data_IF_930867908517
#
_entry.id   IF_930867908517
#
_cell.length_a   1.000
_cell.length_b   1.000
_cell.length_c   1.000
_cell.angle_alpha   90.00
_cell.angle_beta   90.00
_cell.angle_gamma   90.00
#
_symmetry.space_group_name_H-M   'P 1'
#
loop_
_entity.id
_entity.type
_entity.pdbx_description
1 polymer ?
#
# COMPACT_ATOMS: atom_id res chain seq x y z
N UNK A 1 -13.52 -14.66 -26.42
CA UNK A 1 -13.11 -13.19 -25.61
C UNK A 1 -12.95 -13.38 -23.84
N UNK A 2 -11.60 -13.42 -23.65
CA UNK A 2 -11.77 -13.97 -22.20
C UNK A 2 -11.48 -12.75 -21.56
N UNK A 3 -12.52 -12.10 -21.07
CA UNK A 3 -12.46 -11.13 -20.39
C UNK A 3 -11.83 -10.92 -18.90
N UNK A 4 -10.39 -10.40 -19.00
CA UNK A 4 -9.80 -10.54 -17.63
C UNK A 4 -10.48 -9.78 -16.67
N UNK A 5 -11.24 -10.44 -15.27
CA UNK A 5 -12.17 -9.55 -14.73
C UNK A 5 -11.39 -8.37 -14.03
N UNK A 6 -9.87 -8.69 -13.60
CA UNK A 6 -8.97 -8.15 -12.71
C UNK A 6 -8.34 -6.68 -13.30
N UNK A 7 -7.90 -6.90 -14.62
CA UNK A 7 -7.61 -5.61 -15.75
C UNK A 7 -8.09 -4.47 -15.47
N UNK A 8 -9.09 -3.92 -15.13
CA UNK A 8 -9.81 -2.58 -15.11
C UNK A 8 -9.67 -2.34 -13.56
N UNK A 9 -9.47 -2.89 -13.18
CA UNK A 9 -9.25 -3.08 -11.26
C UNK A 9 -7.59 -2.60 -11.11
N UNK A 10 -6.40 -3.68 -12.02
CA UNK A 10 -5.35 -3.40 -11.80
C UNK A 10 -4.85 -2.12 -12.03
N UNK A 11 -5.36 -1.41 -13.52
CA UNK A 11 -5.17 0.19 -14.18
C UNK A 11 -5.31 0.91 -13.15
N UNK A 12 -6.81 1.13 -12.82
CA UNK A 12 -7.50 2.30 -11.45
C UNK A 12 -6.37 1.77 -10.68
N UNK A 13 -5.99 0.85 -9.82
CA UNK A 13 -5.14 0.86 -9.03
C UNK A 13 -3.51 1.30 -9.14
N UNK A 14 -3.50 0.98 -9.85
CA UNK A 14 -1.76 1.63 -10.42
C UNK A 14 -1.76 3.31 -10.75
N UNK A 15 -2.71 3.83 -11.07
CA UNK A 15 -3.41 5.41 -11.38
C UNK A 15 -3.66 5.63 -9.56
N UNK A 16 -3.89 5.25 -8.82
CA UNK A 16 -3.86 5.75 -7.34
C UNK A 16 -2.49 5.69 -7.01
N UNK A 17 -1.60 4.40 -7.40
CA UNK A 17 -0.20 4.45 -6.41
C UNK A 17 0.79 5.53 -7.08
N UNK A 18 0.23 6.22 -8.76
CA UNK A 18 1.33 6.97 -9.22
C UNK A 18 0.65 8.38 -8.40
N UNK A 19 -0.40 9.10 -8.20
CA UNK A 19 -1.03 9.91 -7.56
C UNK A 19 -0.66 10.02 -6.22
N UNK A 20 -0.25 9.06 -5.61
CA UNK A 20 -0.07 8.53 -4.17
C UNK A 20 1.70 9.34 -4.78
N UNK A 21 2.35 8.90 -4.88
CA UNK A 21 3.80 9.29 -5.91
C UNK A 21 4.35 10.48 -5.82
N UNK A 22 3.24 11.55 -6.00
CA UNK A 22 3.45 13.08 -6.57
C UNK A 22 3.28 13.76 -5.63
N UNK A 23 2.72 13.24 -4.66
CA UNK A 23 2.70 14.32 -3.29
C UNK A 23 4.25 15.18 -2.73
N UNK A 24 3.74 16.53 -2.62
CA UNK A 24 5.33 17.10 -2.11
C UNK A 24 5.53 17.68 -0.86
N UNK A 25 5.14 16.89 -0.01
CA UNK A 25 5.67 17.22 1.29
C UNK A 25 5.58 15.35 1.44
N UNK A 26 6.65 15.24 2.63
CA UNK A 26 6.76 14.04 2.64
C UNK A 26 5.49 13.31 3.80
N UNK A 27 5.35 14.21 4.77
CA UNK A 27 4.26 13.69 5.34
C UNK A 27 2.52 13.54 5.15
N UNK A 28 2.45 14.04 3.74
CA UNK A 28 1.38 14.23 3.31
C UNK A 28 1.39 13.04 2.45
N UNK A 29 2.82 12.77 1.92
CA UNK A 29 3.02 11.76 1.18
C UNK A 29 2.60 10.53 1.76
N UNK A 30 3.32 10.63 3.18
CA UNK A 30 2.66 9.26 4.09
C UNK A 30 1.24 8.52 4.29
N UNK A 31 0.78 9.72 4.41
CA UNK A 31 -1.15 9.74 5.21
C UNK A 31 -1.37 9.00 3.69
N UNK A 32 -0.91 9.58 2.27
CA UNK A 32 -1.65 9.55 1.43
C UNK A 32 -1.30 8.05 0.94
N UNK A 33 0.05 7.56 1.18
CA UNK A 33 0.53 6.09 0.62
C UNK A 33 -0.13 4.86 1.96
N UNK A 34 0.07 5.15 3.27
CA UNK A 34 -1.17 4.55 3.74
C UNK A 34 -2.30 3.78 4.28
N UNK A 35 -3.20 5.14 3.56
CA UNK A 35 -4.35 5.09 2.85
C UNK A 35 -4.48 4.34 1.74
N UNK A 36 -3.85 4.36 0.57
CA UNK A 36 -3.56 3.61 -0.71
C UNK A 36 -3.40 1.91 -0.26
N UNK A 37 -2.33 1.87 0.90
CA UNK A 37 -1.91 0.40 1.45
C UNK A 37 -3.24 -0.33 1.56
N UNK A 38 -3.66 0.57 2.46
CA UNK A 38 -5.18 -0.24 3.24
C UNK A 38 -5.96 -0.58 2.64
N UNK A 39 -6.31 0.21 1.72
CA UNK A 39 -7.66 0.17 1.22
C UNK A 39 -7.46 -0.68 -0.22
N UNK A 40 -6.30 -0.95 -0.71
CA UNK A 40 -5.74 -2.04 -1.70
C UNK A 40 -5.83 -3.35 -1.28
N UNK A 41 -5.01 -3.73 0.16
CA UNK A 41 -5.39 -4.83 0.51
C UNK A 41 -7.39 -5.28 1.05
N UNK A 42 -7.97 -4.25 1.51
CA UNK A 42 -9.46 -4.23 1.36
C UNK A 42 -9.88 -5.02 0.14
N UNK A 43 -9.37 -4.17 -0.96
CA UNK A 43 -10.03 -5.26 -1.95
C UNK A 43 -9.43 -6.11 -2.75
N UNK A 44 -8.28 -6.74 -2.07
CA UNK A 44 -7.59 -8.03 -2.08
C UNK A 44 -8.15 -9.01 -0.85
N UNK A 45 -8.97 -8.67 0.00
CA UNK A 45 -9.11 -9.67 1.24
C UNK A 45 -8.25 -10.51 2.11
N UNK A 46 -7.28 -9.76 1.78
CA UNK A 46 -6.38 -10.68 2.65
C UNK A 46 -5.85 -9.54 4.56
N UNK A 47 -6.96 -8.99 4.90
CA UNK A 47 -6.79 -8.62 6.67
C UNK A 47 -6.81 -10.11 7.27
N UNK A 48 -7.05 -11.04 6.70
CA UNK A 48 -7.48 -12.33 7.36
C UNK A 48 -6.64 -13.16 8.05
N UNK A 49 -5.29 -12.99 7.62
CA UNK A 49 -4.14 -14.11 8.28
C UNK A 49 -3.27 -12.98 8.71
N UNK A 50 -2.89 -11.84 8.19
CA UNK A 50 -1.67 -10.96 8.62
C UNK A 50 -1.52 -11.01 10.11
N UNK A 51 -0.29 -11.55 10.08
CA UNK A 51 0.36 -10.99 12.21
C UNK A 51 0.70 -9.56 12.02
N UNK A 52 -0.01 -9.06 13.37
CA UNK A 52 -0.10 -7.67 13.57
C UNK A 52 1.15 -7.81 14.78
N UNK A 53 1.70 -8.32 15.07
CA UNK A 53 2.73 -8.58 16.35
C UNK A 53 3.91 -8.98 15.53
N UNK A 54 4.56 -7.60 14.58
CA UNK A 54 5.71 -7.40 14.19
C UNK A 54 6.04 -5.59 14.87
N UNK A 55 7.04 -5.79 14.80
CA UNK A 55 8.26 -4.64 15.20
C UNK A 55 7.76 -3.30 14.51
N UNK A 56 7.80 -2.39 15.15
CA UNK A 56 7.23 -0.81 15.01
C UNK A 56 8.47 -0.50 13.93
N UNK A 57 8.04 -0.12 12.94
CA UNK A 57 9.26 0.29 12.04
C UNK A 57 9.55 2.08 12.24
N UNK A 58 10.67 2.58 11.82
CA UNK A 58 10.76 4.01 11.76
C UNK A 58 10.73 4.30 10.82
N UNK A 59 10.40 5.58 11.24
CA UNK A 59 9.61 6.89 10.14
C UNK A 59 10.33 6.61 8.85
N UNK A 60 12.22 7.02 8.83
CA UNK A 60 12.81 6.44 7.59
C UNK A 60 12.28 5.38 7.35
N UNK A 61 12.50 4.21 7.57
CA UNK A 61 12.21 2.99 7.27
C UNK A 61 10.60 2.72 6.47
N UNK A 62 10.19 3.31 7.06
CA UNK A 62 8.26 3.64 6.62
C UNK A 62 8.27 4.11 5.36
N UNK A 63 9.09 5.25 5.20
CA UNK A 63 8.65 6.16 3.97
C UNK A 63 9.54 5.19 2.95
N UNK A 64 10.81 4.72 2.81
CA UNK A 64 11.14 4.26 1.86
C UNK A 64 10.92 2.94 1.49
N UNK A 65 10.01 2.18 1.95
CA UNK A 65 8.89 1.32 2.07
C UNK A 65 7.85 1.07 1.12
N UNK A 66 7.24 2.31 1.81
CA UNK A 66 5.80 2.84 1.14
C UNK A 66 6.37 3.42 -0.22
N UNK A 67 7.34 4.03 -0.41
CA UNK A 67 8.07 4.57 -1.57
C UNK A 67 8.28 3.14 -2.62
N UNK A 68 9.13 2.30 -2.58
CA UNK A 68 9.34 0.70 -2.64
C UNK A 68 7.77 -0.03 -3.24
N UNK A 69 7.54 0.05 -2.06
CA UNK A 69 6.01 -0.75 -2.62
C UNK A 69 4.68 -0.15 -3.88
N UNK A 70 4.98 1.13 -3.83
CA UNK A 70 4.04 2.03 -4.41
C UNK A 70 4.62 2.25 -6.04
N UNK A 71 6.24 2.07 -5.93
CA UNK A 71 6.94 1.79 -7.30
C UNK A 71 6.41 0.51 -7.82
N UNK A 72 6.78 -0.53 -7.03
CA UNK A 72 6.42 -1.71 -7.52
C UNK A 72 4.45 -1.83 -8.39
N UNK A 73 3.91 -1.27 -7.44
CA UNK A 73 2.47 -1.02 -8.06
C UNK A 73 2.48 -0.24 -9.36
N UNK A 74 3.07 0.84 -9.34
CA UNK A 74 3.08 1.88 -10.37
C UNK A 74 3.52 0.79 -11.87
N UNK A 75 4.38 -0.12 -11.22
CA UNK A 75 5.25 -0.75 -12.29
C UNK A 75 4.88 -1.90 -13.19
N UNK A 76 3.49 -2.14 -12.63
CA UNK A 76 2.56 -3.48 -13.19
C UNK A 76 2.67 -4.33 -12.23
N UNK A 77 3.12 -4.68 -10.94
CA UNK A 77 3.41 -5.36 -10.02
C UNK A 77 2.45 -5.56 -8.98
N UNK A 78 0.91 -5.39 -9.45
CA UNK A 78 0.05 -5.27 -8.28
C UNK A 78 -0.41 -6.03 -6.89
N UNK A 79 0.35 -7.10 -7.42
CA UNK A 79 0.10 -8.27 -6.11
C UNK A 79 1.37 -8.40 -5.13
N UNK A 80 2.28 -7.41 -5.06
CA UNK A 80 3.48 -6.91 -4.15
C UNK A 80 2.84 -6.38 -3.02
N UNK A 81 3.10 -7.72 -2.04
CA UNK A 81 2.77 -7.12 -0.55
C UNK A 81 3.91 -6.95 0.31
N UNK A 82 3.90 -6.03 1.53
CA UNK A 82 5.28 -6.14 2.66
C UNK A 82 3.97 -6.14 3.42
N UNK A 83 3.99 -7.26 4.33
CA UNK A 83 3.21 -7.60 5.25
C UNK A 83 4.41 -6.60 6.36
N UNK A 84 5.03 -6.48 6.44
CA UNK A 84 5.72 -5.57 7.55
C UNK A 84 5.15 -4.61 7.26
N UNK A 85 4.87 -4.17 6.63
CA UNK A 85 4.15 -2.41 6.24
C UNK A 85 3.51 -2.24 6.66
N UNK A 86 2.37 -3.50 6.17
CA UNK A 86 0.91 -3.62 6.45
C UNK A 86 0.81 -4.07 7.81
N UNK A 87 1.61 -4.55 8.40
CA UNK A 87 1.19 -4.67 9.80
C UNK A 87 1.51 -3.33 10.98
N UNK A 88 2.93 -2.53 10.67
CA UNK A 88 3.33 -1.19 11.12
C UNK A 88 2.17 -0.20 11.23
N UNK A 89 1.66 -0.27 9.39
CA UNK A 89 0.31 0.48 9.25
C UNK A 89 -0.97 0.63 9.59
N UNK A 90 -1.87 -0.99 10.01
CA UNK A 90 -2.77 -1.44 10.53
C UNK A 90 -2.46 -0.74 12.00
N UNK A 91 -1.36 -1.54 12.47
CA UNK A 91 -1.41 -1.11 14.31
C UNK A 91 -1.32 0.45 14.66
N UNK A 92 -0.64 1.47 13.56
CA UNK A 92 -0.55 3.03 13.72
C UNK A 92 -1.85 3.43 13.39
N UNK A 93 -3.19 2.87 12.48
CA UNK A 93 -4.13 3.53 12.49
C UNK A 93 -5.37 3.16 13.54
N UNK A 94 -4.97 1.48 14.18
CA UNK A 94 -5.52 1.54 15.22
C UNK A 94 -5.78 2.35 16.68
N UNK A 95 -4.71 2.76 16.54
CA UNK A 95 -4.24 3.76 17.56
C UNK A 95 -4.17 5.10 17.49
N UNK A 96 -4.20 5.51 16.62
CA UNK A 96 -4.67 7.10 15.79
C UNK A 96 -6.49 7.35 16.39
#
# INVERSE_FOLDING_TARGET
MSQHPFLPQADSLSRISREALSSADDTSFIHAAETCVLTRLKTLRIFGGLPLQKREMSEEERLSRLKALLSYWANGCPFVIDEQLFADVANRRRRA
#
